data_IF_679612038021
#
_entry.id   IF_679612038021
#
_cell.length_a   1.000
_cell.length_b   1.000
_cell.length_c   1.000
_cell.angle_alpha   90.00
_cell.angle_beta   90.00
_cell.angle_gamma   90.00
#
_symmetry.space_group_name_H-M   'P 1'
#
loop_
_entity.id
_entity.type
_entity.pdbx_description
1 polymer ?
#
# COMPACT_ATOMS: atom_id res chain seq x y z
N UNK A 1 25.21 12.89 -8.55
CA UNK A 1 26.22 12.58 -8.43
C UNK A 1 25.67 10.98 -7.54
N UNK A 2 25.63 9.81 -8.76
CA UNK A 2 25.07 8.68 -7.92
C UNK A 2 25.95 8.00 -7.61
N UNK A 3 26.16 7.91 -5.80
CA UNK A 3 26.77 6.99 -5.10
C UNK A 3 26.27 5.45 -4.77
N UNK A 4 26.18 4.53 -5.81
CA UNK A 4 25.60 3.59 -5.21
C UNK A 4 26.47 3.08 -4.04
N UNK A 5 25.93 3.27 -2.64
CA UNK A 5 26.06 2.22 -1.68
C UNK A 5 25.48 0.79 -2.01
N UNK A 6 26.02 0.44 -2.32
CA UNK A 6 25.21 -1.26 -2.22
C UNK A 6 25.25 -1.95 -1.24
N UNK A 7 25.54 -1.23 -0.26
CA UNK A 7 25.34 -1.90 1.61
C UNK A 7 24.14 -1.91 2.01
N UNK A 8 23.45 -2.70 2.03
CA UNK A 8 22.32 -3.05 2.55
C UNK A 8 22.67 -2.72 4.36
N UNK A 9 21.84 -1.96 4.88
CA UNK A 9 22.01 -1.80 6.40
C UNK A 9 21.60 -3.01 7.24
N UNK A 10 21.73 -3.38 8.27
CA UNK A 10 21.88 -4.61 8.46
C UNK A 10 20.40 -5.05 9.74
N UNK A 11 19.49 -4.19 9.37
CA UNK A 11 17.86 -4.23 9.73
C UNK A 11 17.47 -4.44 8.21
N UNK A 12 17.97 -4.00 6.89
CA UNK A 12 17.47 -4.32 5.72
C UNK A 12 18.36 -6.09 5.87
N UNK A 13 19.22 -6.43 6.21
CA UNK A 13 19.50 -8.26 6.20
C UNK A 13 18.82 -8.95 7.35
N UNK A 14 18.27 -8.07 8.20
CA UNK A 14 17.53 -9.09 9.06
C UNK A 14 16.13 -9.29 8.24
N UNK A 15 15.26 -8.25 8.03
CA UNK A 15 13.91 -8.10 6.89
C UNK A 15 14.20 -9.48 6.28
N UNK A 16 15.12 -9.67 5.41
CA UNK A 16 15.27 -10.33 4.10
C UNK A 16 15.68 -11.29 4.96
N UNK A 17 16.28 -12.08 6.11
CA UNK A 17 16.31 -13.25 6.94
C UNK A 17 14.61 -13.30 7.16
N UNK A 18 14.13 -12.96 7.91
CA UNK A 18 12.89 -13.26 8.00
C UNK A 18 11.43 -13.43 7.53
N UNK A 19 12.31 -13.19 5.67
CA UNK A 19 10.79 -13.06 4.54
C UNK A 19 11.63 -14.43 4.05
N UNK A 20 13.02 -14.62 4.26
CA UNK A 20 13.73 -16.29 3.62
C UNK A 20 13.06 -17.27 4.84
N UNK A 21 13.27 -17.27 5.85
CA UNK A 21 12.65 -17.82 6.95
C UNK A 21 11.15 -18.29 6.95
N UNK A 22 10.27 -17.41 6.59
CA UNK A 22 8.88 -17.43 6.59
C UNK A 22 8.93 -18.58 5.70
N UNK A 23 9.01 -17.48 4.28
CA UNK A 23 9.14 -18.68 2.61
C UNK A 23 9.35 -20.35 2.82
N UNK A 24 10.36 -20.45 3.57
CA UNK A 24 11.04 -21.82 3.62
C UNK A 24 10.03 -22.39 4.29
N UNK A 25 9.19 -22.33 5.62
CA UNK A 25 8.47 -22.55 6.24
C UNK A 25 6.98 -22.67 5.62
N UNK A 26 6.86 -22.71 4.32
CA UNK A 26 5.40 -22.33 3.42
C UNK A 26 4.60 -21.37 4.06
N UNK A 27 4.72 -19.75 4.42
CA UNK A 27 4.12 -18.86 5.24
C UNK A 27 2.97 -18.91 4.44
N UNK A 28 2.54 -18.51 4.58
CA UNK A 28 0.87 -17.06 4.19
C UNK A 28 -0.21 -16.87 5.35
N UNK A 29 -0.44 -15.87 5.05
CA UNK A 29 -0.95 -14.57 6.21
C UNK A 29 -2.20 -13.94 5.17
N UNK A 30 -3.67 -13.53 5.07
CA UNK A 30 -4.10 -13.25 4.54
C UNK A 30 -4.28 -11.63 5.58
N UNK A 31 -3.91 -10.34 5.08
CA UNK A 31 -4.36 -8.85 5.60
C UNK A 31 -5.53 -9.34 6.10
N UNK A 32 -6.49 -8.90 6.80
CA UNK A 32 -7.56 -8.13 6.62
C UNK A 32 -7.92 -7.00 7.52
N UNK A 33 -9.37 -6.51 7.51
CA UNK A 33 -9.57 -4.96 8.15
C UNK A 33 -8.86 -5.13 9.46
N UNK A 34 -8.78 -3.63 10.03
CA UNK A 34 -8.17 -3.15 10.87
C UNK A 34 -9.22 -3.74 12.28
N UNK A 35 -10.46 -3.87 12.06
CA UNK A 35 -11.58 -3.77 13.16
C UNK A 35 -11.48 -5.40 13.27
N UNK A 36 -11.49 -6.11 12.18
CA UNK A 36 -11.47 -7.89 12.44
C UNK A 36 -10.79 -8.22 12.73
N UNK A 37 -8.92 -7.90 12.61
CA UNK A 37 -8.02 -8.68 13.04
C UNK A 37 -7.98 -8.26 15.06
N UNK A 38 -7.95 -6.78 14.87
CA UNK A 38 -8.86 -6.74 16.71
C UNK A 38 -9.47 -7.65 17.40
N UNK A 39 -10.59 -7.77 16.78
CA UNK A 39 -11.26 -8.99 17.11
C UNK A 39 -11.13 -10.35 17.43
N UNK A 40 -10.05 -10.58 16.18
CA UNK A 40 -9.30 -12.28 16.30
C UNK A 40 -8.35 -11.97 16.96
N UNK A 41 -7.60 -10.88 17.47
CA UNK A 41 -6.46 -10.62 18.33
C UNK A 41 -6.91 -10.82 19.81
N UNK A 42 -7.88 -10.30 20.27
CA UNK A 42 -8.55 -10.57 21.26
C UNK A 42 -9.04 -11.79 21.95
N UNK A 43 -9.72 -12.71 20.62
CA UNK A 43 -10.07 -13.86 21.22
C UNK A 43 -8.68 -14.88 21.43
N UNK A 44 -7.53 -14.52 20.32
CA UNK A 44 -6.17 -15.15 20.25
C UNK A 44 -5.18 -14.97 21.80
N UNK A 45 -5.24 -13.87 22.51
CA UNK A 45 -4.80 -13.33 23.89
C UNK A 45 -5.27 -13.92 24.87
N UNK A 46 -7.07 -14.02 24.77
CA UNK A 46 -7.51 -14.87 25.93
C UNK A 46 -7.60 -16.66 25.83
N UNK A 47 -7.04 -17.31 25.42
CA UNK A 47 -6.67 -18.87 24.81
C UNK A 47 -5.19 -19.27 24.97
N UNK A 48 -5.11 -19.49 26.45
CA UNK A 48 -3.86 -19.17 27.04
C UNK A 48 -3.04 -20.62 26.47
N UNK A 49 -4.11 -22.10 26.28
CA UNK A 49 -3.20 -23.05 26.56
C UNK A 49 -3.06 -23.52 24.59
N UNK A 50 -3.29 -22.14 23.95
CA UNK A 50 -2.99 -22.31 22.48
C UNK A 50 -1.02 -22.40 22.08
N UNK A 51 -0.56 -23.76 21.62
CA UNK A 51 1.01 -23.45 20.93
C UNK A 51 0.75 -22.39 19.93
N UNK A 52 1.66 -21.66 19.43
CA UNK A 52 1.79 -20.00 19.31
C UNK A 52 2.71 -20.48 17.90
N UNK A 53 1.96 -19.93 16.98
CA UNK A 53 2.36 -20.22 15.38
C UNK A 53 3.20 -18.91 14.67
N UNK A 54 3.63 -18.97 13.78
CA UNK A 54 4.37 -18.04 13.14
C UNK A 54 3.29 -16.86 12.88
N UNK A 55 1.58 -17.29 12.32
CA UNK A 55 1.09 -17.18 12.01
C UNK A 55 0.49 -15.97 13.05
N UNK A 56 0.47 -16.48 14.40
CA UNK A 56 0.23 -15.22 15.18
C UNK A 56 1.10 -14.70 15.46
N UNK A 57 2.16 -14.70 15.34
CA UNK A 57 3.73 -14.11 15.44
C UNK A 57 3.66 -12.88 14.52
N UNK A 58 3.99 -13.16 13.22
CA UNK A 58 3.98 -12.50 12.54
C UNK A 58 3.06 -12.07 11.52
N UNK A 59 1.71 -12.38 11.81
CA UNK A 59 0.45 -12.32 10.97
C UNK A 59 -0.29 -11.49 11.81
N UNK A 60 -1.02 -12.31 12.92
CA UNK A 60 -2.08 -11.61 13.78
C UNK A 60 -1.11 -10.72 14.61
N UNK A 61 0.13 -10.71 15.27
CA UNK A 61 1.19 -9.55 16.01
C UNK A 61 0.84 -10.27 17.23
N UNK A 62 0.72 -11.60 17.80
CA UNK A 62 0.17 -11.87 19.01
C UNK A 62 1.81 -12.10 19.67
N UNK A 63 1.77 -11.35 20.93
CA UNK A 63 2.36 -11.77 22.20
C UNK A 63 3.23 -13.24 22.36
N UNK A 64 4.61 -13.54 21.91
CA UNK A 64 5.05 -14.51 22.49
C UNK A 64 6.53 -15.11 23.14
N UNK A 65 7.05 -15.57 23.46
CA UNK A 65 7.93 -16.16 24.30
C UNK A 65 9.14 -16.51 23.53
N UNK A 66 10.14 -15.81 24.37
CA UNK A 66 11.33 -16.21 22.98
C UNK A 66 11.72 -18.00 22.51
N UNK A 67 11.27 -18.99 23.40
CA UNK A 67 11.18 -19.97 23.37
C UNK A 67 9.92 -20.75 21.74
N UNK A 68 8.85 -19.82 21.88
CA UNK A 68 8.13 -19.82 20.65
C UNK A 68 8.94 -19.50 19.43
N UNK A 69 9.67 -19.46 18.99
CA UNK A 69 10.56 -18.54 17.87
C UNK A 69 11.88 -19.65 17.61
N UNK A 70 11.93 -20.17 16.66
CA UNK A 70 13.81 -19.81 16.03
C UNK A 70 14.55 -19.96 17.06
N UNK A 71 15.60 -20.15 17.70
CA UNK A 71 16.48 -19.23 18.51
C UNK A 71 17.86 -18.52 17.59
N UNK A 72 17.75 -18.49 16.11
CA UNK A 72 18.80 -17.98 15.33
C UNK A 72 17.92 -16.75 14.91
N UNK A 73 16.56 -17.08 14.35
CA UNK A 73 15.67 -15.66 13.71
C UNK A 73 15.30 -14.98 15.27
N UNK A 74 15.01 -15.68 16.45
CA UNK A 74 14.83 -14.69 17.62
C UNK A 74 15.85 -13.72 17.52
N UNK A 75 17.29 -14.31 17.80
CA UNK A 75 18.45 -13.61 18.04
C UNK A 75 18.50 -12.08 16.72
N UNK A 76 18.41 -12.48 15.60
CA UNK A 76 18.57 -11.66 14.38
C UNK A 76 17.49 -10.36 14.60
N UNK A 77 16.37 -10.90 15.07
CA UNK A 77 15.45 -10.04 15.18
C UNK A 77 15.63 -8.93 16.05
N UNK A 78 15.97 -9.58 17.72
CA UNK A 78 16.40 -9.18 18.91
C UNK A 78 17.33 -7.74 18.86
N UNK A 79 18.29 -8.24 17.76
CA UNK A 79 19.53 -7.35 17.46
C UNK A 79 19.60 -6.09 16.67
N UNK A 80 18.58 -6.29 15.94
CA UNK A 80 18.10 -5.28 15.21
C UNK A 80 16.72 -4.59 15.54
N UNK A 81 16.28 -4.90 16.73
CA UNK A 81 15.30 -3.79 17.46
C UNK A 81 13.70 -4.02 16.53
N UNK A 82 13.84 -5.73 15.63
CA UNK A 82 12.85 -5.79 15.74
C UNK A 82 11.46 -6.61 15.94
N UNK A 83 11.77 -6.55 17.58
CA UNK A 83 10.89 -6.80 18.58
C UNK A 83 10.93 -5.48 19.61
N UNK A 84 9.53 -5.53 20.41
CA UNK A 84 9.49 -5.24 21.37
C UNK A 84 8.90 -6.35 22.07
N UNK A 85 9.14 -5.44 23.83
CA UNK A 85 8.68 -6.38 24.56
C UNK A 85 7.83 -5.85 25.49
N UNK A 86 6.55 -5.96 25.59
CA UNK A 86 5.20 -5.86 26.50
C UNK A 86 4.49 -6.96 27.38
N UNK A 87 4.74 -6.83 28.77
CA UNK A 87 4.24 -7.50 29.57
C UNK A 87 4.50 -8.95 29.91
N UNK A 88 6.05 -8.77 29.84
CA UNK A 88 7.31 -10.27 29.75
C UNK A 88 7.21 -10.85 28.41
N UNK A 89 6.27 -10.28 27.55
CA UNK A 89 6.40 -11.20 25.83
C UNK A 89 6.73 -10.14 24.84
N UNK A 90 7.30 -11.29 23.95
CA UNK A 90 7.94 -10.10 22.64
C UNK A 90 7.13 -10.17 21.88
N UNK A 91 6.87 -8.60 21.13
CA UNK A 91 5.93 -8.55 20.19
C UNK A 91 6.80 -8.42 18.71
N UNK A 92 6.49 -8.55 17.60
CA UNK A 92 6.82 -8.05 16.21
C UNK A 92 6.52 -6.56 16.04
N UNK A 93 7.64 -6.24 15.54
CA UNK A 93 7.49 -4.17 15.03
C UNK A 93 6.94 -4.68 13.76
N UNK A 94 7.27 -5.87 12.82
CA UNK A 94 6.65 -6.48 11.79
C UNK A 94 5.55 -6.88 11.80
N UNK A 95 4.52 -7.15 10.35
CA UNK A 95 4.15 -8.06 10.20
C UNK A 95 4.14 -8.65 8.25
N UNK A 96 4.01 -9.69 8.58
CA UNK A 96 4.03 -10.55 6.65
C UNK A 96 3.15 -10.91 6.08
N UNK A 97 2.25 -10.41 5.13
CA UNK A 97 1.26 -10.72 4.13
C UNK A 97 1.59 -11.17 3.45
N UNK A 98 0.48 -12.07 2.72
CA UNK A 98 1.28 -12.82 1.21
C UNK A 98 0.00 -12.47 0.30
N UNK A 99 0.39 -12.15 -0.80
CA UNK A 99 -0.30 -11.61 -2.26
C UNK A 99 0.43 -12.44 -3.31
N UNK A 100 -0.61 -13.08 -3.95
CA UNK A 100 -0.16 -14.66 -5.08
C UNK A 100 0.98 -14.64 -4.70
N UNK A 101 1.10 -15.39 -3.74
CA UNK A 101 2.28 -16.64 -3.34
C UNK A 101 3.43 -16.05 -2.90
N UNK A 102 3.68 -14.13 -2.58
CA UNK A 102 4.53 -13.47 -2.68
C UNK A 102 4.33 -12.84 -1.00
N UNK A 103 5.49 -12.42 -0.91
CA UNK A 103 5.26 -11.91 1.03
C UNK A 103 6.19 -10.39 0.62
N UNK A 104 5.30 -9.71 1.70
CA UNK A 104 5.31 -8.20 1.86
C UNK A 104 5.56 -8.12 3.29
N UNK A 105 6.75 -7.21 3.77
CA UNK A 105 6.60 -6.92 4.89
C UNK A 105 5.82 -5.40 5.24
N UNK A 106 5.05 -5.23 6.01
CA UNK A 106 4.44 -4.13 6.64
C UNK A 106 4.32 -3.40 8.18
N UNK A 107 3.79 -2.69 8.43
CA UNK A 107 3.51 -2.18 10.26
C UNK A 107 3.05 -3.45 10.88
N UNK A 108 3.46 -3.28 12.32
CA UNK A 108 2.92 -4.03 13.29
C UNK A 108 1.64 -3.49 13.35
N UNK A 109 0.34 -4.22 14.41
CA UNK A 109 -0.43 -4.30 14.43
C UNK A 109 -0.74 -3.40 15.82
N UNK A 110 -1.26 -2.82 16.60
CA UNK A 110 -1.75 -1.81 15.68
C UNK A 110 -1.43 -1.04 15.02
N UNK A 111 -1.78 -0.18 13.86
CA UNK A 111 -1.18 0.76 12.88
C UNK A 111 -1.71 2.25 13.31
N UNK A 112 -0.93 2.65 14.61
CA UNK A 112 -1.29 4.14 14.94
C UNK A 112 -0.47 5.05 15.06
N UNK A 113 1.15 4.53 14.28
CA UNK A 113 2.15 5.11 14.15
C UNK A 113 1.59 5.88 13.59
N UNK A 114 2.44 7.37 12.61
CA UNK A 114 2.53 8.77 12.29
C UNK A 114 2.65 7.94 10.89
N UNK A 115 4.20 7.00 10.79
CA UNK A 115 5.35 6.87 9.65
C UNK A 115 4.42 4.71 9.49
N UNK A 116 2.94 4.59 9.87
CA UNK A 116 2.93 2.95 9.74
C UNK A 116 2.98 3.24 7.84
N UNK A 117 3.47 1.65 8.07
CA UNK A 117 3.44 1.37 6.24
C UNK A 117 1.91 0.42 6.49
N UNK A 118 1.09 0.70 5.38
CA UNK A 118 -0.18 -0.49 5.52
C UNK A 118 -0.09 -1.34 4.61
N UNK A 119 -0.92 -2.52 5.25
CA UNK A 119 -1.00 -3.52 3.94
C UNK A 119 -2.21 -4.32 4.27
N UNK A 120 -3.58 -4.25 3.36
CA UNK A 120 -4.60 -4.75 4.09
C UNK A 120 -5.42 -5.24 2.94
N UNK A 121 -6.88 -5.40 3.06
CA UNK A 121 -7.93 -5.76 1.82
C UNK A 121 -7.72 -4.28 0.76
N UNK A 122 -7.87 -3.02 0.71
CA UNK A 122 -7.66 -2.39 -0.40
C UNK A 122 -6.47 -2.80 -1.37
N UNK A 123 -5.26 -3.45 -0.64
CA UNK A 123 -3.91 -3.61 -1.56
C UNK A 123 -4.36 -5.04 -2.32
N UNK A 124 -5.56 -5.80 -2.07
CA UNK A 124 -5.61 -6.81 -2.52
C UNK A 124 -6.74 -6.73 -3.52
N UNK A 125 -7.44 -5.85 -3.41
CA UNK A 125 -8.79 -5.17 -4.56
C UNK A 125 -7.79 -4.42 -5.36
N UNK A 126 -6.74 -3.64 -4.76
CA UNK A 126 -6.02 -2.46 -6.08
C UNK A 126 -5.21 -3.40 -7.06
N UNK A 127 -4.67 -4.63 -6.66
CA UNK A 127 -3.65 -5.27 -7.06
C UNK A 127 -4.39 -5.85 -8.04
N UNK A 128 -5.88 -6.52 -7.57
CA UNK A 128 -6.97 -7.25 -8.89
C UNK A 128 -6.84 -6.32 -9.93
N UNK A 129 -7.60 -5.15 -9.51
CA UNK A 129 -7.89 -4.44 -10.59
C UNK A 129 -7.26 -3.80 -11.60
N UNK A 130 -6.00 -3.48 -10.49
CA UNK A 130 -4.96 -2.70 -12.06
C UNK A 130 -4.64 -4.04 -13.38
N UNK A 131 -4.35 -5.30 -12.33
CA UNK A 131 -4.12 -6.47 -13.69
C UNK A 131 -4.74 -6.76 -14.29
N UNK A 132 -6.15 -6.35 -13.70
CA UNK A 132 -7.20 -6.71 -15.23
C UNK A 132 -7.27 -5.43 -16.00
N UNK A 133 -7.18 -4.37 -15.47
CA UNK A 133 -6.99 -3.09 -16.77
C UNK A 133 -5.87 -3.39 -17.41
N UNK A 134 -4.44 -3.65 -16.89
CA UNK A 134 -3.24 -4.16 -17.95
C UNK A 134 -3.68 -5.12 -18.35
N UNK A 135 -4.30 -6.16 -18.57
CA UNK A 135 -4.43 -7.53 -19.18
C UNK A 135 -5.34 -6.99 -20.66
N UNK A 136 -6.49 -5.42 -20.12
CA UNK A 136 -6.98 -5.82 -21.36
C UNK A 136 -6.03 -4.45 -22.30
N UNK A 137 -5.22 -4.17 -22.45
CA UNK A 137 -3.99 -3.24 -23.03
C UNK A 137 -3.46 -3.61 -23.85
N UNK A 138 -3.29 -3.16 -24.91
CA UNK A 138 -2.20 -3.44 -25.96
C UNK A 138 -0.57 -2.26 -25.80
N UNK A 139 -0.88 -1.31 -25.34
CA UNK A 139 0.09 -0.06 -25.46
C UNK A 139 1.07 -0.95 -24.20
N UNK A 140 2.79 -0.64 -25.19
CA UNK A 140 3.74 -0.67 -24.37
C UNK A 140 3.84 0.25 -23.19
N UNK A 141 4.06 -0.76 -21.88
CA UNK A 141 4.28 0.01 -20.08
C UNK A 141 5.96 0.17 -20.21
N UNK A 142 6.50 0.89 -20.81
CA UNK A 142 7.97 0.64 -20.53
C UNK A 142 8.54 1.35 -20.04
N UNK A 143 7.77 2.47 -19.39
CA UNK A 143 8.26 3.08 -17.83
C UNK A 143 6.84 3.40 -17.36
N UNK A 144 6.66 2.84 -15.87
CA UNK A 144 5.90 3.23 -14.91
C UNK A 144 6.41 4.01 -13.75
N UNK A 145 5.31 4.39 -12.84
CA UNK A 145 5.36 4.85 -11.61
C UNK A 145 4.25 4.44 -10.78
N UNK A 146 4.45 3.81 -9.55
CA UNK A 146 3.03 3.99 -8.11
C UNK A 146 3.30 5.15 -7.35
N UNK A 147 2.69 5.41 -7.39
CA UNK A 147 2.65 6.97 -6.21
C UNK A 147 2.10 6.56 -4.65
N UNK A 148 2.23 6.83 -3.43
CA UNK A 148 2.01 6.37 -2.38
C UNK A 148 2.33 4.73 -2.19
N UNK A 149 3.72 4.79 -2.46
CA UNK A 149 3.85 2.82 -2.93
C UNK A 149 3.68 2.30 -1.65
N UNK A 150 3.55 2.71 -0.35
CA UNK A 150 3.34 1.71 1.04
C UNK A 150 4.40 0.70 0.93
N UNK A 151 4.18 -0.49 0.98
CA UNK A 151 4.84 -1.90 0.64
C UNK A 151 4.97 -2.16 -0.93
N UNK A 152 4.87 -1.50 -2.01
CA UNK A 152 5.02 -1.49 -3.31
C UNK A 152 4.59 -3.02 -3.49
N UNK A 153 3.32 -3.39 -3.50
CA UNK A 153 2.92 -4.47 -3.27
C UNK A 153 2.27 -4.96 -4.26
N UNK A 154 1.88 -3.85 -5.22
CA UNK A 154 0.81 -3.80 -6.40
C UNK A 154 2.23 -3.45 -7.52
N UNK A 155 3.02 -2.45 -7.50
CA UNK A 155 4.02 -3.03 -8.20
C UNK A 155 4.92 -4.12 -8.56
N UNK A 156 5.53 -5.13 -7.30
CA UNK A 156 5.79 -6.05 -7.07
C UNK A 156 4.85 -7.12 -8.04
N UNK A 157 3.56 -7.18 -7.63
CA UNK A 157 3.20 -8.38 -8.14
C UNK A 157 2.75 -7.72 -9.81
N UNK A 158 2.28 -6.33 -10.23
CA UNK A 158 2.35 -5.83 -12.05
C UNK A 158 3.74 -6.91 -12.83
N UNK A 159 4.60 -6.52 -12.08
CA UNK A 159 6.35 -6.72 -12.14
C UNK A 159 6.16 -7.70 -12.94
N UNK A 160 5.62 -8.54 -11.76
CA UNK A 160 6.10 -10.28 -12.09
C UNK A 160 4.65 -10.71 -13.46
N UNK A 161 3.90 -10.54 -13.54
CA UNK A 161 2.75 -10.04 -14.18
C UNK A 161 3.20 -9.97 -16.09
N UNK A 162 3.49 -9.06 -15.92
CA UNK A 162 3.95 -7.87 -17.22
C UNK A 162 5.82 -7.37 -16.93
N UNK A 163 6.41 -8.43 -17.63
CA UNK A 163 8.33 -8.39 -17.20
C UNK A 163 8.61 -7.16 -18.30
N UNK A 164 7.51 -7.13 -19.84
CA UNK A 164 8.32 -6.18 -20.28
C UNK A 164 8.11 -4.59 -20.45
N UNK A 165 8.69 -4.56 -19.07
CA UNK A 165 9.06 -2.87 -18.66
C UNK A 165 10.40 -2.52 -18.66
N UNK A 166 11.40 -1.33 -18.87
CA UNK A 166 12.01 -0.51 -18.86
C UNK A 166 12.37 -0.07 -17.64
N UNK A 167 11.55 0.67 -16.63
CA UNK A 167 11.89 1.18 -15.64
C UNK A 167 10.48 1.18 -14.88
N UNK A 168 10.03 0.64 -13.36
CA UNK A 168 9.42 0.98 -12.44
C UNK A 168 9.86 2.14 -11.40
N UNK A 169 9.49 3.16 -11.31
CA UNK A 169 9.57 4.11 -10.01
C UNK A 169 8.43 3.28 -9.05
N UNK A 170 8.92 3.37 -7.64
CA UNK A 170 7.73 3.44 -6.36
C UNK A 170 8.09 4.71 -5.46
N UNK A 171 6.94 5.71 -5.38
CA UNK A 171 7.48 6.76 -5.15
C UNK A 171 6.50 6.92 -3.42
N UNK A 172 7.36 7.55 -2.47
CA UNK A 172 6.36 7.56 -1.27
C UNK A 172 7.09 8.88 -0.49
N UNK A 173 6.19 9.51 0.27
CA UNK A 173 6.66 10.46 1.68
C UNK A 173 7.42 9.86 2.62
N UNK A 174 7.26 8.44 2.97
CA UNK A 174 7.29 7.88 3.96
C UNK A 174 8.66 7.44 3.62
N UNK A 175 9.79 7.67 4.59
CA UNK A 175 11.35 6.98 4.49
C UNK A 175 11.02 5.72 5.11
N UNK A 176 10.19 5.19 6.06
CA UNK A 176 9.54 3.84 6.48
C UNK A 176 8.94 2.68 5.37
N UNK A 177 7.97 3.48 4.26
CA UNK A 177 7.18 2.65 3.44
C UNK A 177 8.80 2.99 2.62
N UNK A 178 9.52 3.64 2.24
CA UNK A 178 10.82 3.30 0.78
C UNK A 178 11.42 2.22 1.50
N UNK A 179 11.92 1.79 2.77
CA UNK A 179 12.70 0.88 3.39
C UNK A 179 11.55 -0.46 3.02
N UNK A 180 10.57 -0.53 3.48
CA UNK A 180 9.85 -1.60 3.51
C UNK A 180 9.71 -1.92 1.70
N UNK A 181 9.63 -1.41 0.67
CA UNK A 181 9.45 -1.26 -0.72
C UNK A 181 10.58 -1.80 -0.81
N UNK A 182 11.78 -1.32 -0.33
CA UNK A 182 12.96 -1.96 -0.96
C UNK A 182 13.58 -3.33 -1.07
N UNK A 183 12.55 -4.30 0.69
CA UNK A 183 13.08 -4.97 0.90
C UNK A 183 12.11 -5.77 -0.09
N UNK A 184 10.93 -5.89 0.20
CA UNK A 184 9.76 -6.67 -0.90
C UNK A 184 10.15 -6.15 -2.33
N UNK A 185 10.83 -5.89 -2.64
CA UNK A 185 11.36 -5.32 -4.12
C UNK A 185 12.66 -6.20 -4.18
N UNK A 186 13.39 -6.49 -2.92
CA UNK A 186 14.61 -7.25 -3.11
C UNK A 186 14.47 -8.62 -3.05
N UNK A 187 13.32 -8.94 -2.20
CA UNK A 187 13.24 -10.46 -1.89
C UNK A 187 12.29 -10.99 -2.93
N UNK A 188 11.52 -10.18 -3.94
CA UNK A 188 11.12 -10.46 -5.17
C UNK A 188 12.09 -10.75 -6.42
N UNK A 189 13.18 -10.22 -5.70
CA UNK A 189 14.09 -10.22 -7.07
C UNK A 189 14.25 -9.18 -8.44
N UNK A 190 13.35 -7.99 -8.37
CA UNK A 190 13.06 -7.07 -9.57
C UNK A 190 13.90 -6.04 -8.97
N UNK A 191 15.10 -5.81 -10.30
CA UNK A 191 15.99 -4.88 -10.68
C UNK A 191 15.68 -3.60 -10.83
N UNK A 192 14.59 -3.75 -11.48
CA UNK A 192 14.02 -2.25 -12.66
C UNK A 192 13.22 -1.88 -11.72
N UNK A 193 13.12 -2.51 -10.36
CA UNK A 193 12.42 -1.52 -9.56
C UNK A 193 12.82 -0.58 -8.43
N UNK A 194 12.40 1.16 -8.39
CA UNK A 194 13.59 1.92 -7.74
C UNK A 194 12.88 2.82 -6.69
N UNK A 195 12.80 2.90 -6.00
CA UNK A 195 12.34 3.32 -4.82
C UNK A 195 12.89 5.20 -4.72
N UNK A 196 11.89 6.01 -4.85
CA UNK A 196 12.07 7.15 -4.80
C UNK A 196 11.45 8.32 -3.76
N UNK A 197 12.17 8.93 -3.19
CA UNK A 197 11.46 9.83 -2.00
C UNK A 197 11.04 10.92 -2.28
N UNK A 198 9.49 11.07 -2.30
CA UNK A 198 8.68 12.21 -3.32
C UNK A 198 7.61 12.68 -2.65
N UNK A 199 7.28 13.80 -3.07
CA UNK A 199 6.24 14.16 -2.50
C UNK A 199 5.49 14.43 -3.88
N UNK A 200 4.55 13.44 -4.17
CA UNK A 200 3.93 12.95 -5.48
C UNK A 200 5.00 13.09 -6.75
N UNK A 201 5.01 13.95 -7.08
CA UNK A 201 5.91 13.97 -8.72
C UNK A 201 7.56 14.92 -8.66
N UNK A 202 7.55 15.52 -7.10
CA UNK A 202 8.33 16.42 -7.10
C UNK A 202 9.74 16.08 -7.26
N UNK A 203 10.06 15.18 -6.89
CA UNK A 203 11.57 14.49 -6.96
C UNK A 203 11.71 13.34 -8.16
N UNK A 204 10.67 13.02 -9.39
CA UNK A 204 10.47 12.43 -10.61
C UNK A 204 10.94 12.99 -11.92
N UNK A 205 11.62 12.63 -12.24
CA UNK A 205 11.66 13.15 -14.16
C UNK A 205 11.12 12.64 -14.77
N UNK A 206 10.74 13.45 -16.01
CA UNK A 206 9.79 12.64 -16.61
C UNK A 206 8.80 12.42 -17.05
N UNK A 207 8.56 11.46 -18.13
CA UNK A 207 7.00 11.22 -18.55
C UNK A 207 6.96 10.06 -18.07
N UNK A 208 5.56 9.47 -18.16
CA UNK A 208 5.41 8.00 -17.82
C UNK A 208 4.07 7.32 -18.90
N UNK A 209 4.20 5.69 -19.04
CA UNK A 209 3.15 5.47 -19.57
C UNK A 209 2.33 5.15 -18.99
N UNK A 210 2.33 4.55 -17.82
CA UNK A 210 1.71 3.81 -16.66
C UNK A 210 1.83 4.94 -15.59
N UNK A 211 1.14 5.46 -14.72
CA UNK A 211 0.95 6.40 -13.74
C UNK A 211 -0.21 5.28 -12.96
N UNK A 212 0.29 4.88 -11.57
CA UNK A 212 -1.16 4.15 -10.94
C UNK A 212 -0.50 4.61 -8.92
N UNK A 213 -1.87 4.30 -8.83
CA UNK A 213 -1.68 5.21 -7.22
C UNK A 213 -3.29 4.15 -6.32
N UNK A 214 -2.99 3.84 -4.87
CA UNK A 214 -3.44 3.49 -3.83
C UNK A 214 -3.28 4.56 -3.05
N UNK A 215 -3.97 5.77 -3.02
CA UNK A 215 -2.88 7.01 -2.37
C UNK A 215 -3.96 6.64 -0.42
N UNK A 216 -4.00 7.37 0.32
CA UNK A 216 -4.43 7.74 1.31
C UNK A 216 -5.98 8.51 0.92
N UNK A 217 -6.45 8.06 1.54
CA UNK A 217 -8.40 8.74 0.71
C UNK A 217 -9.23 8.87 1.77
N UNK A 218 -8.78 8.77 3.25
CA UNK A 218 -9.49 9.20 4.60
C UNK A 218 -9.19 10.17 5.20
N UNK A 219 -9.94 10.97 6.01
CA UNK A 219 -10.13 12.22 7.13
C UNK A 219 -9.53 11.63 8.43
N UNK A 220 -8.31 11.38 8.67
CA UNK A 220 -7.78 10.88 9.94
C UNK A 220 -7.30 12.02 10.95
N UNK A 221 -7.92 12.01 12.39
CA UNK A 221 -7.71 13.11 13.26
C UNK A 221 -6.04 13.08 13.59
N UNK A 222 -5.39 12.07 13.22
CA UNK A 222 -4.11 11.69 13.41
C UNK A 222 -3.37 12.06 12.52
N UNK A 223 -3.81 12.46 11.50
CA UNK A 223 -2.93 12.24 10.02
C UNK A 223 -2.00 11.52 9.61
N UNK A 224 -2.48 10.08 9.81
CA UNK A 224 -1.48 8.93 9.43
C UNK A 224 -0.81 8.98 8.34
N UNK A 225 0.20 8.89 7.24
CA UNK A 225 0.43 8.90 6.11
C UNK A 225 -0.04 7.97 5.73
N UNK A 226 -0.59 6.64 5.94
CA UNK A 226 -0.75 6.01 4.84
C UNK A 226 -2.49 5.68 4.86
N UNK A 227 -3.50 6.80 5.37
CA UNK A 227 -4.47 6.93 5.65
C UNK A 227 -5.07 8.28 5.51
N UNK A 228 -4.25 9.06 5.80
CA UNK A 228 -5.39 10.59 5.80
C UNK A 228 -4.98 11.10 4.16
N UNK A 229 -5.81 11.34 3.45
CA UNK A 229 -5.80 11.62 2.02
C UNK A 229 -5.84 13.46 2.07
N UNK A 230 -5.81 14.15 2.94
CA UNK A 230 -6.21 15.56 3.05
C UNK A 230 -7.84 15.87 3.36
N UNK A 231 -8.04 17.48 4.16
CA UNK A 231 -8.79 17.72 4.62
C UNK A 231 -10.22 18.11 3.28
N UNK A 232 -9.90 18.22 2.18
CA UNK A 232 -11.05 18.75 0.54
C UNK A 232 -11.28 17.48 0.49
N UNK A 233 -12.40 17.70 -0.35
CA UNK A 233 -13.22 16.60 -0.92
C UNK A 233 -13.32 15.30 0.02
N UNK A 234 -13.45 15.51 1.61
CA UNK A 234 -14.34 14.60 2.38
C UNK A 234 -12.73 13.19 2.42
N UNK A 235 -11.65 13.69 2.52
CA UNK A 235 -10.29 12.87 2.22
C UNK A 235 -9.78 12.52 0.94
N UNK A 236 -10.30 13.48 -0.33
CA UNK A 236 -9.92 12.83 -1.55
C UNK A 236 -9.37 14.03 -1.64
N UNK A 237 -8.23 14.91 -1.40
CA UNK A 237 -7.25 16.22 -1.89
C UNK A 237 -6.19 15.53 -2.73
N UNK A 238 -5.88 14.24 -2.26
CA UNK A 238 -4.47 13.73 -2.41
C UNK A 238 -4.98 12.74 -3.80
N UNK A 239 -5.92 12.34 -3.65
CA UNK A 239 -6.45 11.70 -5.30
C UNK A 239 -6.27 12.69 -6.43
N UNK A 240 -7.01 14.00 -5.47
CA UNK A 240 -7.26 14.71 -7.01
C UNK A 240 -6.16 15.32 -7.06
N UNK A 241 -5.46 15.90 -6.63
CA UNK A 241 -3.68 16.18 -6.57
C UNK A 241 -3.28 15.28 -7.69
N UNK A 242 -3.61 14.10 -7.41
CA UNK A 242 -2.33 13.06 -8.17
C UNK A 242 -2.92 12.69 -9.41
N UNK A 243 -3.90 12.85 -9.91
CA UNK A 243 -5.13 13.21 -11.49
C UNK A 243 -4.80 14.28 -12.05
N UNK A 244 -4.36 15.55 -11.21
CA UNK A 244 -4.24 16.58 -11.75
C UNK A 244 -3.04 16.78 -12.11
N UNK A 245 -1.68 16.45 -11.72
CA UNK A 245 -0.33 16.43 -11.46
C UNK A 245 -0.23 15.43 -12.68
N UNK A 246 -0.69 14.11 -12.25
CA UNK A 246 -0.51 13.08 -13.24
C UNK A 246 -0.64 13.23 -14.81
N UNK A 247 -1.53 13.65 -14.95
CA UNK A 247 -1.95 14.47 -16.99
C UNK A 247 -0.93 14.54 -17.05
N UNK A 248 -0.02 15.53 -16.31
CA UNK A 248 1.01 16.78 -17.21
C UNK A 248 2.17 15.74 -17.27
N UNK A 249 2.08 14.81 -16.44
CA UNK A 249 3.39 13.57 -16.49
C UNK A 249 3.06 12.18 -17.30
N UNK A 250 1.83 12.29 -18.39
CA UNK A 250 1.69 11.07 -19.08
C UNK A 250 2.62 11.18 -20.41
N UNK A 251 3.30 10.39 -20.92
CA UNK A 251 3.76 10.39 -22.18
C UNK A 251 2.52 10.21 -23.38
N UNK A 252 2.84 10.21 -24.76
CA UNK A 252 1.55 9.94 -25.41
C UNK A 252 1.09 8.74 -25.14
N UNK A 253 -0.28 8.42 -25.33
CA UNK A 253 -0.68 6.97 -25.16
C UNK A 253 -0.51 6.69 -23.51
N UNK A 254 -0.07 7.50 -22.69
CA UNK A 254 0.14 6.96 -21.53
C UNK A 254 -1.41 7.17 -20.29
N UNK A 255 -1.06 6.19 -19.29
CA UNK A 255 -2.69 6.46 -18.74
C UNK A 255 -2.19 6.44 -17.21
N UNK A 256 -3.21 6.94 -16.20
CA UNK A 256 -3.40 7.27 -14.88
C UNK A 256 -4.66 5.88 -14.50
N UNK A 257 -4.39 5.07 -13.42
CA UNK A 257 -5.03 4.14 -12.91
C UNK A 257 -4.98 4.58 -11.75
N UNK A 258 -6.26 4.88 -11.18
CA UNK A 258 -5.88 5.54 -9.43
C UNK A 258 -7.62 4.65 -9.20
N UNK A 259 -7.10 4.10 -7.28
CA UNK A 259 -7.75 3.37 -6.76
C UNK A 259 -8.17 4.09 -5.40
N UNK A 260 -9.42 4.72 -5.42
CA UNK A 260 -9.58 5.87 -4.07
C UNK A 260 -11.23 5.50 -3.37
N UNK A 261 -10.89 5.31 -2.39
CA UNK A 261 -12.42 5.60 -1.62
C UNK A 261 -13.16 6.83 -1.94
N UNK A 262 -14.19 6.89 -1.57
CA UNK A 262 -15.06 8.09 -2.46
C UNK A 262 -15.89 8.63 -1.42
N UNK A 263 -16.67 10.02 -0.82
CA UNK A 263 -17.85 9.91 0.35
C UNK A 263 -19.16 10.07 -0.81
N UNK A 264 -20.16 9.42 -0.46
CA UNK A 264 -20.99 9.86 -1.24
C UNK A 264 -22.04 10.39 -0.42
N UNK A 265 -22.80 11.84 -0.56
CA UNK A 265 -23.77 12.60 0.18
C UNK A 265 -24.87 12.44 -0.55
N UNK A 266 -26.53 13.20 0.09
CA UNK A 266 -27.56 13.40 -0.41
C UNK A 266 -27.24 14.03 -1.63
N UNK A 267 -26.12 14.93 -1.54
CA UNK A 267 -26.01 16.27 -2.39
C UNK A 267 -24.66 15.28 -3.32
N UNK A 268 -24.94 14.31 -3.45
CA UNK A 268 -23.80 13.06 -4.65
C UNK A 268 -23.02 13.38 -4.30
N UNK A 269 -21.68 12.81 -4.94
CA UNK A 269 -20.60 12.21 -5.28
C UNK A 269 -19.30 14.01 -5.69
N UNK A 270 -18.77 14.35 -4.50
CA UNK A 270 -18.24 15.57 -4.50
C UNK A 270 -16.95 15.25 -4.92
N UNK A 271 -16.14 14.12 -5.00
CA UNK A 271 -15.03 13.91 -6.02
C UNK A 271 -15.30 13.74 -7.45
N UNK A 272 -16.41 13.08 -7.76
CA UNK A 272 -16.77 12.95 -9.12
C UNK A 272 -17.05 14.32 -9.77
N UNK A 273 -17.87 15.40 -9.04
CA UNK A 273 -17.90 16.71 -9.71
C UNK A 273 -17.13 17.47 -9.63
N UNK A 274 -15.89 17.13 -9.28
CA UNK A 274 -14.58 17.91 -9.20
C UNK A 274 -13.87 17.67 -10.63
N UNK A 275 -13.68 15.73 -10.82
CA UNK A 275 -12.91 14.94 -11.74
C UNK A 275 -13.77 15.29 -12.70
N UNK A 276 -15.33 15.66 -12.79
CA UNK A 276 -15.83 15.63 -14.24
C UNK A 276 -15.26 17.46 -14.49
N UNK A 277 -15.30 18.10 -13.39
CA UNK A 277 -14.75 19.68 -14.27
C UNK A 277 -13.64 19.97 -14.48
N UNK A 278 -12.80 19.43 -13.99
CA UNK A 278 -11.35 19.24 -14.29
C UNK A 278 -11.53 18.32 -15.95
N UNK A 279 -11.60 17.31 -15.86
CA UNK A 279 -11.60 16.63 -16.99
C UNK A 279 -12.62 17.48 -18.65
N UNK A 280 -13.35 18.23 -18.41
CA UNK A 280 -13.44 18.97 -19.46
C UNK A 280 -12.36 20.53 -20.33
N UNK A 281 -12.11 20.44 -19.15
CA UNK A 281 -10.70 21.28 -19.76
C UNK A 281 -9.44 20.41 -20.77
N UNK A 282 -9.58 18.86 -20.92
CA UNK A 282 -8.52 18.10 -21.89
C UNK A 282 -9.18 17.69 -23.07
N UNK A 283 -9.15 17.83 -24.09
CA UNK A 283 -9.79 17.48 -25.27
C UNK A 283 -9.36 16.23 -25.69
N UNK A 284 -7.90 16.25 -25.05
CA UNK A 284 -7.41 14.60 -26.23
C UNK A 284 -7.34 13.80 -24.65
N UNK A 285 -8.34 13.75 -23.87
CA UNK A 285 -8.22 12.71 -23.01
C UNK A 285 -9.76 11.47 -23.30
N UNK A 286 -9.31 10.82 -23.19
CA UNK A 286 -10.30 9.45 -22.56
C UNK A 286 -10.70 9.06 -21.06
N UNK A 287 -11.48 9.09 -20.29
CA UNK A 287 -11.19 8.96 -18.77
C UNK A 287 -12.63 7.83 -18.39
N UNK A 288 -12.72 7.56 -17.51
CA UNK A 288 -13.56 6.55 -16.86
C UNK A 288 -14.01 6.99 -15.18
N UNK A 289 -15.11 6.60 -15.05
CA UNK A 289 -14.96 6.41 -13.31
C UNK A 289 -15.89 5.40 -13.09
N UNK A 290 -15.57 4.28 -12.19
CA UNK A 290 -16.41 3.07 -11.61
C UNK A 290 -16.41 2.82 -10.27
N UNK A 291 -17.23 2.93 -9.57
CA UNK A 291 -17.32 2.44 -8.26
C UNK A 291 -17.82 0.86 -8.19
N UNK A 292 -16.62 0.36 -7.32
CA UNK A 292 -16.51 -1.38 -7.88
C UNK A 292 -16.94 -1.80 -6.08
N UNK A 293 -16.99 -1.26 -5.26
CA UNK A 293 -17.75 -1.44 -4.29
C UNK A 293 -18.51 -0.59 -3.63
N UNK A 294 -19.73 -0.60 -3.49
CA UNK A 294 -20.98 0.35 -3.32
C UNK A 294 -20.81 1.20 -1.35
N UNK A 295 -20.07 0.14 -0.17
CA UNK A 295 -20.18 0.67 1.06
C UNK A 295 -18.73 -0.08 1.50
N UNK A 296 -17.48 0.47 2.00
CA UNK A 296 -16.60 0.41 2.85
C UNK A 296 -16.34 1.22 3.93
N UNK A 297 -15.70 0.59 4.98
CA UNK A 297 -15.59 1.25 6.38
C UNK A 297 -16.78 2.19 6.69
N UNK A 298 -17.54 1.20 6.49
CA UNK A 298 -18.80 1.97 7.57
C UNK A 298 -18.60 2.44 9.03
N UNK A 299 -17.38 1.69 9.60
CA UNK A 299 -17.13 2.34 10.76
C UNK A 299 -17.13 3.80 11.07
N UNK A 300 -16.49 4.21 9.68
CA UNK A 300 -15.72 5.57 9.74
C UNK A 300 -16.94 6.81 9.92
N UNK A 301 -17.93 6.39 9.60
CA UNK A 301 -19.33 6.75 9.77
C UNK A 301 -19.69 7.68 11.33
N UNK A 302 -19.07 6.97 12.52
CA UNK A 302 -19.44 7.24 13.83
C UNK A 302 -18.10 8.91 13.85
N UNK A 303 -17.20 8.96 12.46
CA UNK A 303 -16.57 10.15 13.53
C UNK A 303 -17.38 11.67 13.18
N UNK A 304 -16.50 12.36 13.69
CA UNK A 304 -17.13 13.94 13.40
C UNK A 304 -17.27 13.94 12.09
N UNK A 305 -15.73 13.75 11.55
CA UNK A 305 -15.21 14.31 9.64
C UNK A 305 -16.66 13.44 8.91
N UNK A 306 -17.35 12.72 9.33
CA UNK A 306 -18.44 11.73 7.92
C UNK A 306 -19.59 11.65 8.50
N UNK A 307 -19.74 12.76 9.64
CA UNK A 307 -21.41 12.90 9.77
C UNK A 307 -22.11 13.27 8.67
N UNK A 308 -22.12 14.03 7.74
CA UNK A 308 -22.83 14.37 6.60
C UNK A 308 -22.80 13.43 5.47
N UNK A 309 -21.80 12.47 5.66
CA UNK A 309 -21.76 11.57 4.53
C UNK A 309 -22.53 10.08 4.76
N UNK A 310 -23.61 9.78 3.80
CA UNK A 310 -24.38 8.30 3.27
C UNK A 310 -23.19 7.50 3.28
N UNK A 311 -22.44 7.15 2.69
CA UNK A 311 -21.82 6.14 2.87
C UNK A 311 -20.44 6.13 1.94
N UNK A 312 -19.45 5.61 2.27
CA UNK A 312 -17.94 5.84 1.61
C UNK A 312 -17.81 4.47 -0.05
N UNK A 313 -18.18 5.25 -0.77
CA UNK A 313 -17.60 4.08 -2.27
C UNK A 313 -16.39 3.93 -2.23
N UNK A 314 -15.82 2.47 -3.09
CA UNK A 314 -14.93 2.30 -3.65
C UNK A 314 -14.54 2.72 -5.12
N UNK A 315 -14.10 3.21 -5.35
CA UNK A 315 -14.11 4.07 -6.90
C UNK A 315 -12.58 3.43 -7.70
N UNK A 316 -12.85 3.58 -8.85
CA UNK A 316 -11.31 3.37 -10.05
C UNK A 316 -11.40 4.84 -10.60
N UNK A 317 -10.60 5.28 -11.26
CA UNK A 317 -10.28 6.50 -11.88
C UNK A 317 -9.51 6.06 -13.08
N UNK A 318 -9.72 5.49 -14.43
CA UNK A 318 -9.16 5.15 -15.49
C UNK A 318 -8.54 6.59 -16.71
N UNK A 319 -7.59 7.12 -17.06
CA UNK A 319 -7.03 8.01 -17.78
C UNK A 319 -6.31 7.78 -19.01
N UNK A 320 -6.92 8.22 -19.71
CA UNK A 320 -5.78 7.80 -20.99
C UNK A 320 -5.67 8.78 -21.70
N UNK A 321 -4.27 9.53 -22.46
CA UNK A 321 -3.74 10.19 -23.28
C UNK A 321 -4.26 9.55 -25.08
N UNK A 322 -5.41 10.22 -25.89
CA UNK A 322 -5.63 9.91 -27.03
C UNK A 322 -4.09 10.15 -28.05
N UNK A 323 -3.94 9.38 -28.85
CA UNK A 323 -2.57 10.06 -29.96
C UNK A 323 -2.68 11.37 -30.50
#
# INVERSE_FOLDING_TARGET
>A
MNQILDIKTSQQQALLYLLNFLKQQDYQFIAITPLSHQRILDRKQNDLNKEITLKDIFGWNLGFKKTDLDPALFSILEEHQLLKIQENLYLSQVRVASLNNALFIHSAFPTIEQDAVFFGPDTYRFAYHLKQYLTSRSDPLKRAVELCCGTSAAAVSIAKYFPDYDELIVADLNPKALLYSQMNIDFAGLKKIHPVQSDLFANLQGQFDLIFANPPYLIDPHQRQYRHGGDELDGNALSFRIIKEGIQHLNPRGCIFLYTGVTVTQDGNRFLAHLENLMRQYKNISWSYEEIDPDIFGEELEQPAYQHVDRIALALVKIEVKQ
#
